data_IF_023846192923
#
_entry.id   IF_023846192923
#
_cell.length_a   1.000
_cell.length_b   1.000
_cell.length_c   1.000
_cell.angle_alpha   90.00
_cell.angle_beta   90.00
_cell.angle_gamma   90.00
#
_symmetry.space_group_name_H-M   'P 1'
#
loop_
_entity.id
_entity.type
_entity.pdbx_description
1 polymer ?
#
# COMPACT_ATOMS: atom_id res chain seq x y z
N UNK A 1 7.17 30.66 -9.69
CA UNK A 1 8.78 30.17 -9.80
C UNK A 1 8.15 28.73 -9.78
N UNK A 2 8.78 27.78 -10.64
CA UNK A 2 8.62 26.68 -11.18
C UNK A 2 9.06 25.39 -10.33
N UNK A 3 8.45 24.79 -9.60
CA UNK A 3 8.60 23.70 -8.76
C UNK A 3 9.35 22.39 -9.78
N UNK A 4 10.64 22.12 -8.94
CA UNK A 4 11.60 21.49 -9.71
C UNK A 4 11.92 20.22 -8.30
N UNK A 5 11.00 18.99 -8.82
CA UNK A 5 11.54 18.06 -8.00
C UNK A 5 12.76 17.41 -7.61
N UNK A 6 13.37 16.78 -6.37
CA UNK A 6 14.68 16.43 -6.17
C UNK A 6 14.72 14.95 -6.76
N UNK A 7 14.59 14.91 -8.18
CA UNK A 7 14.49 13.02 -8.70
C UNK A 7 15.59 12.44 -8.19
N UNK A 8 17.37 12.55 -8.21
CA UNK A 8 17.92 12.22 -7.63
C UNK A 8 17.81 11.45 -6.20
N UNK A 9 17.53 12.54 -5.40
CA UNK A 9 17.28 12.16 -3.93
C UNK A 9 16.09 11.16 -3.50
N UNK A 10 14.82 11.79 -4.63
CA UNK A 10 13.71 10.33 -4.95
C UNK A 10 13.88 8.76 -5.43
N UNK A 11 15.24 9.06 -6.04
CA UNK A 11 15.34 7.85 -6.44
C UNK A 11 15.95 6.62 -5.57
N UNK A 12 17.17 7.63 -4.73
CA UNK A 12 17.67 6.97 -3.27
C UNK A 12 16.93 6.52 -2.79
N UNK A 13 15.62 7.25 -2.09
CA UNK A 13 15.01 6.85 -1.03
C UNK A 13 13.77 5.70 -1.73
N UNK A 14 13.95 5.63 -3.08
CA UNK A 14 13.40 4.61 -3.59
C UNK A 14 13.98 3.42 -3.70
N UNK A 15 14.85 3.13 -3.31
CA UNK A 15 15.91 1.97 -3.37
C UNK A 15 16.49 1.99 -1.61
N UNK A 16 15.94 2.65 -1.09
CA UNK A 16 16.81 2.06 0.43
C UNK A 16 15.47 1.27 1.04
N UNK A 17 16.26 0.08 1.49
CA UNK A 17 15.71 -0.86 2.11
C UNK A 17 14.56 -1.08 3.37
N UNK A 18 15.64 0.14 4.14
CA UNK A 18 14.58 0.20 5.02
C UNK A 18 13.24 1.30 5.26
N UNK A 19 13.38 2.14 4.10
CA UNK A 19 11.91 2.27 3.25
C UNK A 19 11.44 1.08 3.07
N UNK A 20 11.92 0.25 2.36
CA UNK A 20 11.32 -0.44 1.74
C UNK A 20 10.37 -1.42 2.80
N UNK A 21 11.03 -1.76 3.56
CA UNK A 21 10.22 -2.16 4.88
C UNK A 21 9.10 -1.56 5.47
N UNK A 22 9.47 -0.46 5.52
CA UNK A 22 8.19 0.63 6.12
C UNK A 22 7.28 0.35 5.54
N UNK A 23 7.37 0.68 3.92
CA UNK A 23 6.40 0.56 2.93
C UNK A 23 5.59 -0.51 3.24
N UNK A 24 6.10 -1.95 3.17
CA UNK A 24 5.80 -3.25 3.32
C UNK A 24 4.80 -3.18 4.51
N UNK A 25 5.39 -2.59 5.72
CA UNK A 25 4.44 -2.26 7.04
C UNK A 25 3.11 -2.09 7.00
N UNK A 26 3.58 -0.73 6.17
CA UNK A 26 2.13 0.61 5.94
C UNK A 26 1.01 -0.85 4.88
N UNK A 27 1.87 -1.06 4.17
CA UNK A 27 0.46 -1.96 3.09
C UNK A 27 0.03 -3.27 4.42
N UNK A 28 0.82 -3.91 4.84
CA UNK A 28 0.16 -4.63 5.74
C UNK A 28 -0.92 -4.39 6.90
N UNK A 29 -0.59 -3.27 7.37
CA UNK A 29 -1.21 -2.61 8.47
C UNK A 29 -3.11 -1.85 7.68
N UNK A 30 -2.71 -1.35 6.55
CA UNK A 30 -3.61 -1.10 5.35
C UNK A 30 -4.51 -2.58 5.31
N UNK A 31 -4.09 -3.33 4.42
CA UNK A 31 -4.65 -4.29 4.64
C UNK A 31 -5.70 -5.00 6.26
N UNK A 32 -5.08 -5.34 6.94
CA UNK A 32 -5.26 -5.83 8.29
C UNK A 32 -6.70 -5.09 8.60
N UNK A 33 -6.23 -3.41 8.74
CA UNK A 33 -7.15 -2.48 9.01
C UNK A 33 -8.52 -2.98 7.98
N UNK A 34 -8.39 -3.25 6.73
CA UNK A 34 -9.10 -3.19 5.88
C UNK A 34 -10.40 -4.45 6.05
N UNK A 35 -9.63 -5.79 6.26
CA UNK A 35 -10.35 -6.83 6.65
C UNK A 35 -10.73 -7.06 8.08
N UNK A 36 -10.90 -6.40 8.95
CA UNK A 36 -11.71 -6.16 10.22
C UNK A 36 -13.01 -5.38 9.76
N UNK A 37 -13.02 -4.68 8.51
CA UNK A 37 -14.39 -3.89 8.01
C UNK A 37 -15.38 -5.07 6.98
N UNK A 38 -14.40 -6.03 6.81
CA UNK A 38 -15.40 -7.38 6.57
C UNK A 38 -14.46 -7.30 4.68
N UNK A 39 -13.39 -7.23 4.21
CA UNK A 39 -13.51 -7.40 3.11
C UNK A 39 -12.10 -8.17 3.02
N UNK A 40 -12.11 -8.91 1.77
CA UNK A 40 -10.80 -10.16 1.43
C UNK A 40 -9.39 -9.48 1.35
N UNK A 41 -8.61 -9.12 1.44
CA UNK A 41 -7.03 -8.44 1.10
C UNK A 41 -5.87 -9.29 1.14
N UNK A 42 -5.07 -9.14 0.22
CA UNK A 42 -3.53 -9.72 0.14
C UNK A 42 -2.87 -8.90 0.11
N UNK A 43 -1.81 -8.81 0.42
CA UNK A 43 -0.74 -7.92 0.31
C UNK A 43 0.50 -8.45 -1.06
N UNK A 44 1.11 -7.55 -1.68
CA UNK A 44 2.34 -7.96 -2.37
C UNK A 44 3.34 -7.15 -2.43
N UNK A 45 4.44 -7.24 -2.20
CA UNK A 45 5.63 -6.50 -1.69
C UNK A 45 6.60 -6.85 -3.01
N UNK A 46 7.71 -6.13 -3.10
CA UNK A 46 8.88 -6.11 -4.01
C UNK A 46 10.22 -5.43 -3.28
N UNK A 47 10.84 -5.54 -2.39
CA UNK A 47 11.56 -4.97 -1.99
C UNK A 47 13.25 -5.26 -2.45
N UNK A 48 13.39 -5.77 -3.58
CA UNK A 48 14.93 -6.12 -4.17
C UNK A 48 15.59 -4.63 -4.11
N UNK A 49 16.45 -5.23 -5.38
CA UNK A 49 17.75 -3.97 -5.83
C UNK A 49 17.12 -3.05 -6.57
N UNK A 50 15.89 -3.20 -7.09
CA UNK A 50 15.38 -2.12 -8.00
C UNK A 50 14.42 -1.03 -6.75
N UNK A 51 13.36 -0.65 -7.63
CA UNK A 51 12.85 0.64 -6.70
C UNK A 51 11.67 -0.49 -5.73
N UNK A 52 11.62 0.15 -4.73
CA UNK A 52 10.78 -0.76 -3.64
C UNK A 52 9.22 -0.57 -4.02
N UNK A 53 8.54 -1.53 -4.05
CA UNK A 53 6.94 -1.47 -4.21
C UNK A 53 6.19 -2.50 -3.11
N UNK A 54 4.87 -1.69 -2.88
CA UNK A 54 4.21 -2.80 -1.67
C UNK A 54 2.59 -2.52 -2.33
N UNK A 55 1.86 -3.21 -2.66
CA UNK A 55 -0.01 -3.19 -3.29
C UNK A 55 -0.56 -3.92 -1.48
N UNK A 56 -1.20 -3.37 -1.58
CA UNK A 56 -2.82 -3.89 -1.12
C UNK A 56 -4.00 -4.14 -2.33
N UNK A 57 -4.60 -5.59 -2.62
CA UNK A 57 -5.15 -6.38 -3.42
C UNK A 57 -6.47 -6.74 -2.35
N UNK A 58 -7.56 -5.99 -2.60
CA UNK A 58 -8.87 -6.88 -2.28
C UNK A 58 -9.79 -7.60 -3.21
N UNK A 59 -10.03 -8.44 -2.98
CA UNK A 59 -10.77 -9.31 -3.26
C UNK A 59 -12.35 -8.67 -3.49
N UNK A 60 -12.80 -8.29 -4.51
CA UNK A 60 -14.25 -7.99 -5.20
C UNK A 60 -15.39 -8.32 -5.25
N UNK A 61 -14.93 -9.60 -5.24
CA UNK A 61 -15.88 -10.17 -5.98
C UNK A 61 -16.33 -11.49 -4.88
N UNK A 62 -15.48 -11.95 -3.86
CA UNK A 62 -16.22 -13.12 -2.95
C UNK A 62 -17.39 -12.67 -1.93
N UNK A 63 -17.49 -11.13 -2.07
CA UNK A 63 -18.70 -11.09 -1.14
C UNK A 63 -19.83 -10.49 -1.72
N UNK A 64 -19.94 -10.57 -3.06
CA UNK A 64 -20.98 -9.48 -3.87
C UNK A 64 -21.04 -8.25 -3.11
N UNK A 65 -19.90 -7.56 -2.58
CA UNK A 65 -19.99 -6.41 -2.16
C UNK A 65 -18.90 -6.09 -2.24
N UNK A 66 -18.51 -5.26 -3.91
CA UNK A 66 -17.32 -4.56 -4.11
C UNK A 66 -17.12 -3.09 -3.59
N UNK A 67 -18.64 -2.34 -3.29
CA UNK A 67 -18.34 -0.90 -2.15
C UNK A 67 -18.26 -1.06 -1.15
N UNK A 68 -18.50 -2.16 -0.19
CA UNK A 68 -17.91 -2.29 0.89
C UNK A 68 -16.64 -2.27 1.01
N UNK A 69 -16.22 -3.43 0.31
CA UNK A 69 -14.82 -3.57 -0.08
C UNK A 69 -13.88 -2.62 -0.50
N UNK A 70 -14.87 -1.70 -1.13
CA UNK A 70 -14.05 -0.44 -1.39
C UNK A 70 -13.79 0.67 -0.39
N UNK A 71 -15.01 0.96 0.40
CA UNK A 71 -14.86 1.33 1.66
C UNK A 71 -14.15 1.24 2.68
N UNK A 72 -13.91 -0.32 2.77
CA UNK A 72 -12.89 -0.99 3.84
C UNK A 72 -11.53 -0.34 3.25
N UNK A 73 -11.09 -0.67 2.40
CA UNK A 73 -9.84 0.06 1.56
C UNK A 73 -9.46 1.39 2.01
N UNK A 74 -10.53 2.22 1.64
CA UNK A 74 -10.41 3.85 1.74
C UNK A 74 -10.20 4.15 3.39
N UNK A 75 -11.11 3.39 4.43
CA UNK A 75 -10.28 3.41 5.39
C UNK A 75 -9.00 3.06 6.06
N UNK A 76 -9.26 2.08 5.51
CA UNK A 76 -7.68 1.37 6.11
C UNK A 76 -6.47 2.10 5.73
N UNK A 77 -6.69 2.91 4.39
CA UNK A 77 -5.56 3.93 3.75
C UNK A 77 -5.54 5.52 4.64
N UNK A 78 -6.86 5.38 5.27
CA UNK A 78 -7.15 6.94 6.15
C UNK A 78 -6.67 6.50 7.47
N UNK A 79 -6.18 5.40 8.19
CA UNK A 79 -6.06 4.89 9.23
C UNK A 79 -4.34 4.16 9.49
N UNK A 80 -3.77 4.30 8.22
CA UNK A 80 -2.60 3.89 8.62
C UNK A 80 -1.38 4.65 8.51
#
# INVERSE_FOLDING_TARGET
MRFRPNRSGINSLMKNPEVGREVERIAGRIAASAEGDGGDYRTDSALGARRWRAAVIGNYNKHNDAEGTRSALLRGMDGA
#
